data_IF_129744140728
#
_entry.id   IF_129744140728
#
_cell.length_a   1.000
_cell.length_b   1.000
_cell.length_c   1.000
_cell.angle_alpha   90.00
_cell.angle_beta   90.00
_cell.angle_gamma   90.00
#
_symmetry.space_group_name_H-M   'P 1'
#
loop_
_entity.id
_entity.type
_entity.pdbx_description
1 polymer ?
#
# COMPACT_ATOMS: atom_id res chain seq x y z
N UNK A 1 -2.69 -11.44 -1.49
CA UNK A 1 -2.81 -9.89 -2.57
C UNK A 1 -2.39 -10.71 -3.69
N UNK A 2 -2.55 -11.54 -4.78
CA UNK A 2 -1.60 -12.68 -5.44
C UNK A 2 -1.00 -11.10 -6.26
N UNK A 3 0.19 -11.46 -6.65
CA UNK A 3 1.00 -10.67 -7.93
C UNK A 3 1.78 -9.36 -7.44
N UNK A 4 1.10 -8.59 -6.02
CA UNK A 4 1.74 -7.34 -5.61
C UNK A 4 3.15 -7.44 -5.23
N UNK A 5 4.05 -8.26 -4.58
CA UNK A 5 4.71 -8.34 -3.73
C UNK A 5 5.27 -9.20 -3.14
N UNK A 6 6.05 -9.64 -2.03
CA UNK A 6 6.01 -9.80 -0.85
C UNK A 6 6.14 -9.11 0.26
N UNK A 7 5.36 -9.08 1.46
CA UNK A 7 5.22 -8.62 2.62
C UNK A 7 5.88 -9.23 3.40
N UNK A 8 6.40 -8.21 4.20
CA UNK A 8 7.33 -8.74 5.56
C UNK A 8 6.94 -7.55 6.72
N UNK A 9 6.97 -8.39 8.01
CA UNK A 9 6.52 -7.85 8.85
C UNK A 9 8.75 -7.55 9.40
N UNK A 10 9.04 -6.45 10.49
CA UNK A 10 9.82 -6.48 10.71
C UNK A 10 10.11 -5.96 12.58
N UNK A 11 10.84 -6.50 13.33
CA UNK A 11 10.98 -6.51 14.78
C UNK A 11 11.65 -4.62 15.03
N UNK A 12 11.76 -3.94 13.98
CA UNK A 12 11.51 -2.71 14.06
C UNK A 12 10.31 -1.50 13.86
N UNK A 13 9.28 -2.64 14.12
CA UNK A 13 8.47 -1.80 14.27
C UNK A 13 7.51 -1.75 12.76
N UNK A 14 8.41 -1.65 11.21
CA UNK A 14 7.91 -1.63 10.48
C UNK A 14 7.78 -2.62 9.53
N UNK A 15 6.91 -2.37 8.65
CA UNK A 15 6.39 -3.75 7.66
C UNK A 15 6.87 -3.03 6.00
N UNK A 16 7.03 -3.55 5.30
CA UNK A 16 7.73 -3.43 4.01
C UNK A 16 7.35 -4.76 2.70
N UNK A 17 6.52 -3.55 2.19
CA UNK A 17 5.81 -4.27 1.06
C UNK A 17 7.20 -4.45 -0.48
N UNK A 18 7.89 -5.48 -0.59
CA UNK A 18 8.85 -5.38 -1.83
C UNK A 18 8.53 -6.07 -2.99
N UNK A 19 8.64 -5.40 -4.02
CA UNK A 19 8.51 -5.89 -5.69
C UNK A 19 9.49 -7.52 -5.61
N UNK A 20 9.33 -8.32 -6.88
CA UNK A 20 9.54 -9.35 -6.79
C UNK A 20 10.83 -9.46 -7.47
N UNK A 21 11.59 -7.92 -7.79
CA UNK A 21 12.90 -7.53 -8.32
C UNK A 21 13.65 -7.19 -6.80
N UNK A 22 13.06 -7.12 -5.60
CA UNK A 22 13.82 -6.74 -4.86
C UNK A 22 14.11 -5.76 -4.31
N UNK A 23 12.98 -4.52 -5.09
CA UNK A 23 12.79 -3.07 -4.49
C UNK A 23 11.64 -3.35 -3.60
N UNK A 24 11.75 -1.65 -2.40
CA UNK A 24 10.68 -1.41 -1.45
C UNK A 24 10.02 -0.60 -2.45
N UNK A 25 8.40 -1.35 -2.50
CA UNK A 25 7.49 -0.82 -3.36
C UNK A 25 6.60 0.32 -2.16
N UNK A 26 6.56 -0.33 -0.48
CA UNK A 26 6.02 0.98 0.36
C UNK A 26 6.86 0.18 1.86
N UNK A 27 6.88 1.19 2.29
CA UNK A 27 7.35 0.85 3.94
C UNK A 27 6.11 1.86 4.84
N UNK A 28 5.17 0.93 5.55
CA UNK A 28 4.42 0.93 6.49
C UNK A 28 4.82 0.94 7.63
N UNK A 29 5.10 2.81 8.10
CA UNK A 29 5.39 2.58 9.64
C UNK A 29 4.53 3.17 10.85
N UNK A 30 4.64 2.68 11.64
CA UNK A 30 3.28 2.96 12.73
C UNK A 30 3.21 2.31 14.00
N UNK A 31 3.67 0.85 13.80
CA UNK A 31 4.20 0.27 15.26
C UNK A 31 4.99 0.77 16.16
N UNK A 32 4.95 0.56 17.31
CA UNK A 32 5.84 0.86 18.47
C UNK A 32 6.98 0.37 18.79
N UNK A 33 6.27 -1.10 18.40
CA UNK A 33 7.02 -2.35 18.56
C UNK A 33 6.94 -3.92 17.72
N UNK A 34 7.61 -4.27 18.49
CA UNK A 34 8.00 -5.65 17.19
C UNK A 34 6.40 -6.55 16.89
N UNK A 35 6.19 -6.26 15.17
CA UNK A 35 5.32 -6.61 14.14
C UNK A 35 5.21 -8.58 14.32
N UNK A 36 4.58 -9.19 15.13
CA UNK A 36 4.73 -10.34 15.15
C UNK A 36 4.03 -11.19 13.60
N UNK A 37 2.69 -10.78 13.56
CA UNK A 37 1.95 -11.32 12.87
C UNK A 37 1.44 -9.68 11.45
N UNK A 38 1.51 -10.36 10.12
CA UNK A 38 0.96 -9.77 9.09
C UNK A 38 0.28 -10.81 8.01
N UNK A 39 -0.46 -10.30 7.43
CA UNK A 39 -1.97 -11.15 6.87
C UNK A 39 -2.42 -10.39 5.85
N UNK A 40 -2.90 -10.51 4.59
CA UNK A 40 -2.88 -9.10 3.56
C UNK A 40 -4.41 -10.38 2.71
N UNK A 41 -5.88 -9.35 2.68
CA UNK A 41 -7.01 -9.57 1.89
C UNK A 41 -6.41 -9.10 0.28
N UNK A 42 -7.65 -10.11 -0.35
CA UNK A 42 -7.65 -9.87 -2.07
C UNK A 42 -7.72 -8.12 -1.98
N UNK A 43 -8.81 -7.64 -1.08
CA UNK A 43 -8.80 -5.79 -1.59
C UNK A 43 -8.19 -4.85 -1.24
N UNK A 44 -6.66 -5.71 -0.77
CA UNK A 44 -5.49 -4.05 -0.74
C UNK A 44 -5.42 -4.11 0.63
N UNK A 45 -6.38 -4.60 1.54
CA UNK A 45 -6.22 -4.53 3.10
C UNK A 45 -5.21 -5.66 3.81
N UNK A 46 -4.36 -4.61 4.39
CA UNK A 46 -3.48 -5.50 5.57
C UNK A 46 -3.71 -5.60 6.96
N UNK A 47 -3.60 -6.68 7.45
CA UNK A 47 -3.73 -6.25 8.93
C UNK A 47 -2.69 -6.96 9.51
N UNK A 48 -2.19 -6.04 10.86
CA UNK A 48 -0.79 -6.45 11.23
C UNK A 48 -1.10 -6.55 12.67
N UNK A 49 -0.50 -7.47 13.49
CA UNK A 49 -0.60 -7.84 15.18
C UNK A 49 0.52 -7.32 15.40
N UNK A 50 0.94 -6.21 16.74
CA UNK A 50 1.93 -6.20 17.45
C UNK A 50 2.27 -6.04 18.55
N UNK A 51 3.26 -6.22 19.37
CA UNK A 51 3.61 -6.07 21.01
C UNK A 51 2.94 -4.59 21.23
N UNK A 52 2.96 -3.56 20.34
CA UNK A 52 2.86 -2.29 20.98
C UNK A 52 0.74 -2.71 21.38
N UNK A 53 0.20 -3.89 21.67
CA UNK A 53 -0.87 -4.01 22.10
C UNK A 53 -2.06 -3.68 20.67
N UNK A 54 -1.57 -3.16 20.00
CA UNK A 54 -2.70 -2.86 18.63
C UNK A 54 -2.87 -3.73 17.77
N UNK A 55 -3.80 -3.95 17.12
CA UNK A 55 -3.62 -4.35 15.52
C UNK A 55 -4.02 -3.18 14.75
N UNK A 56 -3.06 -2.64 13.84
CA UNK A 56 -3.74 -1.93 12.34
C UNK A 56 -3.82 -2.90 11.23
N UNK A 57 -4.86 -1.87 10.42
CA UNK A 57 -5.17 -2.22 8.93
C UNK A 57 -4.74 -0.91 8.70
N UNK A 58 -4.01 -1.75 7.18
CA UNK A 58 -3.40 -0.64 6.40
C UNK A 58 -4.57 -0.78 4.98
N UNK A 59 -4.66 -0.05 4.25
CA UNK A 59 -5.13 0.03 2.99
C UNK A 59 -4.14 0.16 1.73
N UNK A 60 -3.15 -0.45 1.14
CA UNK A 60 -3.09 -0.67 -0.06
C UNK A 60 -3.56 -0.30 -1.33
N UNK A 61 -3.65 0.71 -1.75
CA UNK A 61 -4.04 1.21 -3.28
C UNK A 61 -3.25 0.55 -4.16
N UNK A 62 -3.68 -0.29 -5.38
CA UNK A 62 -2.88 -0.49 -6.67
C UNK A 62 -2.98 0.81 -7.01
N UNK A 63 -1.89 1.43 -7.27
CA UNK A 63 -1.06 2.03 -7.86
C UNK A 63 -1.32 1.60 -9.41
N UNK A 64 -2.26 1.71 -10.21
CA UNK A 64 -2.73 1.72 -11.22
C UNK A 64 -1.86 2.40 -11.87
N UNK A 65 -0.14 2.12 -12.54
CA UNK A 65 0.91 3.06 -13.19
C UNK A 65 0.03 3.11 -14.22
N UNK A 66 -0.82 4.58 -14.13
CA UNK A 66 -1.79 5.32 -15.41
C UNK A 66 -0.20 6.27 -15.93
N UNK A 67 0.32 5.51 -16.96
CA UNK A 67 1.10 6.34 -17.70
C UNK A 67 -0.14 7.15 -18.48
N UNK A 68 0.38 8.31 -18.39
CA UNK A 68 -0.56 9.64 -19.19
C UNK A 68 -1.66 10.16 -19.22
N UNK A 69 -1.57 11.35 -18.26
CA UNK A 69 -2.80 12.07 -18.71
C UNK A 69 -3.94 11.99 -17.34
N UNK A 70 -4.52 11.19 -16.61
CA UNK A 70 -5.36 10.85 -15.96
C UNK A 70 -5.25 10.19 -14.62
N UNK A 71 -6.36 10.97 -13.69
CA UNK A 71 -5.94 10.76 -11.93
C UNK A 71 -7.27 10.31 -11.77
N UNK A 72 -7.59 9.42 -11.05
CA UNK A 72 -8.81 9.19 -10.04
C UNK A 72 -8.64 9.90 -9.10
N UNK A 73 -10.08 10.15 -8.75
CA UNK A 73 -10.14 10.95 -7.05
C UNK A 73 -11.02 9.94 -6.16
N UNK A 74 -11.12 10.45 -5.01
CA UNK A 74 -11.28 9.57 -4.00
C UNK A 74 -12.79 9.76 -3.93
N UNK A 75 -13.57 10.25 -4.29
CA UNK A 75 -14.74 10.41 -4.56
C UNK A 75 -15.31 10.07 -5.71
N UNK A 76 -14.71 9.34 -6.29
CA UNK A 76 -15.02 8.11 -7.29
C UNK A 76 -14.88 8.73 -8.99
N UNK A 77 -14.82 9.79 -9.10
CA UNK A 77 -14.40 10.88 -10.46
C UNK A 77 -13.04 10.83 -11.06
N UNK A 78 -13.60 11.13 -12.52
CA UNK A 78 -11.95 10.51 -12.89
C UNK A 78 -11.36 12.07 -13.79
N UNK A 79 -10.58 12.87 -13.56
CA UNK A 79 -9.72 14.15 -14.21
C UNK A 79 -8.70 13.90 -14.96
N UNK A 80 -8.76 14.10 -16.23
CA UNK A 80 -8.09 14.23 -17.34
C UNK A 80 -7.68 15.55 -17.83
N UNK A 81 -6.46 15.87 -17.66
CA UNK A 81 -5.83 17.32 -18.16
C UNK A 81 -5.59 16.68 -19.55
N UNK A 82 -5.89 17.16 -20.40
CA UNK A 82 -5.83 17.49 -22.21
C UNK A 82 -5.07 18.46 -22.10
N UNK A 83 -4.10 18.41 -22.95
CA UNK A 83 -3.18 19.53 -23.54
C UNK A 83 -3.64 20.97 -24.51
N UNK A 84 -5.29 20.66 -24.97
CA UNK A 84 -6.00 21.20 -25.59
C UNK A 84 -6.44 22.87 -25.17
N UNK A 85 -6.72 22.97 -22.96
CA UNK A 85 -6.70 24.37 -22.52
C UNK A 85 -8.31 23.73 -22.39
N UNK A 86 -9.25 22.75 -22.15
CA UNK A 86 -10.62 22.54 -22.00
C UNK A 86 -10.48 21.60 -20.85
N UNK A 87 -11.14 21.69 -19.55
CA UNK A 87 -11.80 20.86 -19.04
C UNK A 87 -12.61 20.18 -18.99
#
# INVERSE_FOLDING_TARGET
MPGLGILSASHDGSLRLWAISGEVLMEMVGHTAIVYSVDSHESGLIVTGSEDRFAKIWKVHRASWVYLGCKFLENGDIVTACSDGVV
#
